data_IF_769098652766
#
_entry.id   IF_769098652766
#
_cell.length_a   1.000
_cell.length_b   1.000
_cell.length_c   1.000
_cell.angle_alpha   90.00
_cell.angle_beta   90.00
_cell.angle_gamma   90.00
#
_symmetry.space_group_name_H-M   'P 1'
#
loop_
_entity.id
_entity.type
_entity.pdbx_description
1 polymer ?
#
# COMPACT_ATOMS: atom_id res chain seq x y z
N UNK A 1 -0.68 66.78 -20.45
CA UNK A 1 -1.65 66.21 -21.38
C UNK A 1 -1.75 64.94 -21.01
N UNK A 2 -2.32 64.28 -20.22
CA UNK A 2 -2.39 62.68 -19.55
C UNK A 2 -3.57 62.04 -20.40
N UNK A 3 -3.23 60.50 -20.33
CA UNK A 3 -4.32 60.02 -20.51
C UNK A 3 -4.33 58.77 -19.89
N UNK A 4 -4.72 58.81 -18.49
CA UNK A 4 -5.16 57.52 -17.69
C UNK A 4 -6.15 56.57 -18.49
N UNK A 5 -5.90 55.57 -19.09
CA UNK A 5 -6.90 54.30 -19.56
C UNK A 5 -7.01 53.75 -18.37
N UNK A 6 -8.38 53.46 -18.19
CA UNK A 6 -8.96 52.76 -16.93
C UNK A 6 -9.04 51.03 -17.58
N UNK A 7 -8.52 50.11 -17.20
CA UNK A 7 -8.77 48.83 -17.66
C UNK A 7 -9.38 48.26 -16.48
N UNK A 8 -10.72 48.45 -16.54
CA UNK A 8 -11.37 47.62 -15.84
C UNK A 8 -12.55 46.94 -17.34
N UNK A 9 -12.21 45.19 -17.86
CA UNK A 9 -12.68 43.92 -18.27
C UNK A 9 -12.80 43.34 -17.06
N UNK A 10 -14.28 42.99 -17.25
CA UNK A 10 -15.09 42.37 -15.91
C UNK A 10 -14.83 40.95 -17.31
N UNK A 11 -13.89 39.62 -16.86
CA UNK A 11 -13.75 38.69 -17.12
C UNK A 11 -15.09 37.86 -17.25
N UNK A 12 -15.81 37.89 -18.68
CA UNK A 12 -16.86 37.16 -19.44
C UNK A 12 -16.77 36.03 -19.33
N UNK A 13 -16.27 34.66 -18.63
CA UNK A 13 -16.43 33.17 -18.46
C UNK A 13 -17.87 33.12 -19.16
N UNK A 14 -17.88 32.82 -20.51
CA UNK A 14 -18.89 31.99 -21.07
C UNK A 14 -18.95 31.25 -20.56
N UNK A 15 -20.29 31.06 -20.09
CA UNK A 15 -20.54 29.24 -19.58
C UNK A 15 -21.23 28.72 -21.01
N UNK A 16 -20.73 28.18 -21.09
CA UNK A 16 -20.92 26.81 -22.24
C UNK A 16 -21.19 25.50 -21.85
N UNK A 17 -22.20 24.72 -21.64
CA UNK A 17 -22.33 23.66 -21.78
C UNK A 17 -21.64 23.32 -20.39
N UNK A 18 -22.46 23.62 -18.96
CA UNK A 18 -22.63 22.83 -17.95
C UNK A 18 -22.98 21.17 -17.90
N UNK A 19 -22.54 19.90 -18.45
CA UNK A 19 -23.47 18.82 -18.19
C UNK A 19 -23.25 18.76 -16.39
N UNK A 20 -24.39 18.08 -16.18
CA UNK A 20 -24.79 18.09 -14.81
C UNK A 20 -23.92 17.34 -14.43
N UNK A 21 -23.28 17.64 -12.83
CA UNK A 21 -22.09 16.78 -12.57
C UNK A 21 -23.32 15.45 -11.97
N UNK A 22 -22.53 14.03 -11.60
CA UNK A 22 -23.13 13.21 -11.23
C UNK A 22 -23.65 13.31 -9.55
N UNK A 23 -24.27 13.00 -9.62
CA UNK A 23 -24.90 13.10 -7.97
C UNK A 23 -24.24 12.19 -7.22
N UNK A 24 -23.12 12.07 -6.02
CA UNK A 24 -22.54 10.93 -5.29
C UNK A 24 -23.48 11.15 -3.54
N UNK A 25 -24.11 10.21 -3.35
CA UNK A 25 -23.42 8.85 -4.09
C UNK A 25 -24.31 8.40 -5.55
N UNK A 26 -23.63 6.98 -5.82
CA UNK A 26 -23.92 6.67 -7.35
C UNK A 26 -25.16 5.44 -6.76
N UNK A 27 -26.08 5.28 -7.20
CA UNK A 27 -27.40 4.35 -6.70
C UNK A 27 -26.61 3.18 -7.75
N UNK A 28 -26.46 2.30 -7.37
CA UNK A 28 -26.38 1.20 -7.77
C UNK A 28 -27.76 0.68 -8.23
N UNK A 29 -28.09 0.03 -9.35
CA UNK A 29 -29.37 -0.47 -9.87
C UNK A 29 -29.51 -1.74 -9.44
N UNK A 30 -30.30 -2.23 -7.93
CA UNK A 30 -29.68 -3.73 -7.71
C UNK A 30 -31.01 -4.23 -8.35
N UNK A 31 -31.71 -3.85 -9.48
CA UNK A 31 -32.53 -4.27 -10.39
C UNK A 31 -31.66 -6.20 -11.38
N UNK A 32 -30.36 -6.00 -11.18
CA UNK A 32 -29.83 -7.15 -11.99
C UNK A 32 -29.70 -8.21 -10.72
N UNK A 33 -29.97 -8.49 -9.76
CA UNK A 33 -29.34 -9.29 -8.73
C UNK A 33 -30.42 -10.33 -8.70
N UNK A 34 -31.43 -10.54 -9.05
CA UNK A 34 -32.59 -11.76 -8.83
C UNK A 34 -32.06 -13.06 -9.21
N UNK A 35 -31.12 -13.08 -10.48
CA UNK A 35 -31.24 -14.32 -10.84
C UNK A 35 -29.86 -15.35 -10.83
N UNK A 36 -29.22 -15.48 -10.03
CA UNK A 36 -28.67 -16.21 -9.60
C UNK A 36 -28.37 -17.91 -8.85
N UNK A 37 -28.81 -18.72 -9.40
CA UNK A 37 -29.29 -20.20 -8.10
C UNK A 37 -27.82 -20.46 -7.29
N UNK A 38 -28.27 -20.49 -6.36
CA UNK A 38 -27.51 -20.85 -4.74
C UNK A 38 -26.63 -22.36 -5.30
N UNK A 39 -25.49 -22.45 -5.30
CA UNK A 39 -25.39 -24.07 -5.03
C UNK A 39 -25.39 -24.53 -3.37
N UNK A 40 -26.31 -25.36 -3.67
CA UNK A 40 -26.42 -25.99 -2.10
C UNK A 40 -25.28 -26.96 -2.19
N UNK A 41 -24.67 -26.42 -0.93
CA UNK A 41 -22.91 -26.84 -0.25
C UNK A 41 -23.37 -27.98 0.43
N UNK A 42 -23.27 -29.42 0.20
CA UNK A 42 -23.39 -30.68 1.13
C UNK A 42 -22.18 -30.02 1.96
N UNK A 43 -22.87 -30.75 3.24
CA UNK A 43 -21.73 -30.47 4.46
C UNK A 43 -21.56 -32.09 4.70
N UNK A 44 -20.03 -32.32 5.04
CA UNK A 44 -19.35 -33.52 5.11
C UNK A 44 -19.11 -33.33 6.67
N UNK A 45 -19.66 -34.91 7.12
CA UNK A 45 -19.15 -34.89 8.58
C UNK A 45 -17.40 -35.16 8.87
N UNK A 46 -17.19 -34.45 10.09
CA UNK A 46 -15.55 -34.55 10.77
C UNK A 46 -15.86 -35.82 11.02
N UNK A 47 -14.18 -36.70 10.71
CA UNK A 47 -14.33 -38.03 11.06
C UNK A 47 -12.79 -37.54 12.16
N UNK A 48 -13.09 -38.58 13.40
CA UNK A 48 -12.16 -38.36 14.68
C UNK A 48 -11.07 -38.54 14.57
N UNK A 49 -10.25 -38.02 15.93
CA UNK A 49 -8.85 -38.33 16.14
C UNK A 49 -8.63 -39.26 16.28
N UNK A 50 -6.94 -39.63 15.70
CA UNK A 50 -5.87 -40.46 15.99
C UNK A 50 -4.57 -39.84 16.68
N UNK A 51 -4.45 -40.12 18.03
CA UNK A 51 -3.40 -40.89 18.66
C UNK A 51 -1.87 -40.23 18.44
N UNK A 52 -1.53 -40.01 19.85
CA UNK A 52 -0.37 -39.38 20.00
C UNK A 52 0.96 -41.03 20.28
N UNK A 53 1.57 -40.76 19.31
CA UNK A 53 3.22 -41.51 19.59
C UNK A 53 4.45 -40.62 20.09
N UNK A 54 4.58 -40.78 21.19
CA UNK A 54 5.46 -40.38 22.16
C UNK A 54 7.06 -41.50 21.78
N UNK A 55 8.01 -41.16 21.38
CA UNK A 55 9.29 -41.54 21.43
C UNK A 55 10.18 -40.74 22.13
N UNK A 56 10.60 -41.33 23.52
CA UNK A 56 12.20 -40.92 24.02
C UNK A 56 12.98 -41.36 23.47
N UNK A 57 14.07 -40.59 23.35
CA UNK A 57 15.42 -41.19 23.14
C UNK A 57 16.59 -40.26 23.17
N UNK A 58 17.30 -40.46 24.15
CA UNK A 58 18.41 -39.87 24.84
C UNK A 58 19.88 -40.43 23.93
N UNK A 59 20.18 -39.45 23.46
CA UNK A 59 21.64 -39.51 22.91
C UNK A 59 22.54 -38.45 23.56
N UNK A 60 23.25 -38.87 24.29
CA UNK A 60 25.18 -37.87 24.28
C UNK A 60 25.87 -37.99 23.24
N UNK A 61 26.02 -37.04 22.26
CA UNK A 61 27.69 -36.43 22.29
C UNK A 61 27.91 -35.87 21.74
N UNK A 62 29.40 -35.60 22.41
CA UNK A 62 30.54 -34.80 22.72
C UNK A 62 30.24 -33.26 21.39
N UNK A 63 30.79 -32.15 22.33
CA UNK A 63 31.15 -30.42 21.47
C UNK A 63 32.68 -30.70 20.72
N UNK A 64 32.39 -30.37 19.42
CA UNK A 64 34.25 -30.38 19.12
C UNK A 64 34.66 -28.76 18.96
N UNK A 65 35.43 -28.30 19.51
CA UNK A 65 36.04 -27.18 19.39
C UNK A 65 36.19 -26.20 18.32
N UNK A 66 36.31 -24.82 18.54
CA UNK A 66 36.77 -23.68 18.21
C UNK A 66 37.62 -23.99 16.82
N UNK A 67 37.37 -23.22 15.58
CA UNK A 67 37.56 -22.72 14.36
C UNK A 67 37.12 -21.50 14.19
N UNK A 68 38.15 -20.44 14.19
CA UNK A 68 37.25 -19.00 13.74
C UNK A 68 37.36 -19.35 12.12
N UNK A 69 36.86 -19.29 11.91
CA UNK A 69 36.80 -18.42 10.07
C UNK A 69 35.44 -17.48 10.35
N UNK A 70 35.94 -16.44 10.50
CA UNK A 70 34.45 -14.88 10.42
C UNK A 70 34.06 -14.88 9.10
N UNK A 71 32.80 -15.96 9.06
CA UNK A 71 31.72 -15.62 8.02
C UNK A 71 30.94 -14.50 8.56
N UNK A 72 31.09 -13.75 7.57
CA UNK A 72 30.09 -12.55 7.94
C UNK A 72 28.22 -13.01 8.01
N UNK A 73 28.12 -13.18 9.53
CA UNK A 73 26.97 -13.74 9.78
C UNK A 73 25.72 -12.86 8.83
N UNK A 74 24.84 -13.34 8.13
CA UNK A 74 23.85 -12.30 7.52
C UNK A 74 23.67 -11.23 8.52
N UNK A 75 23.79 -10.30 8.55
CA UNK A 75 22.89 -9.46 9.84
C UNK A 75 21.40 -8.69 8.92
N UNK A 76 20.26 -9.61 9.53
CA UNK A 76 19.08 -9.32 8.90
C UNK A 76 18.05 -10.47 7.87
N UNK A 77 18.26 -11.87 8.81
CA UNK A 77 17.15 -12.80 8.31
C UNK A 77 15.85 -12.41 8.64
N UNK A 78 15.48 -11.35 9.27
CA UNK A 78 13.95 -11.18 9.98
C UNK A 78 13.66 -10.72 8.76
N UNK A 79 12.09 -10.86 8.72
CA UNK A 79 11.48 -10.62 7.34
C UNK A 79 10.91 -8.66 7.13
N UNK A 80 11.45 -7.86 7.99
CA UNK A 80 12.04 -6.58 7.96
C UNK A 80 13.37 -6.22 7.30
N UNK A 81 14.26 -7.28 7.03
CA UNK A 81 14.86 -7.17 6.13
C UNK A 81 15.11 -6.24 5.23
N UNK A 82 16.16 -5.33 4.52
CA UNK A 82 16.79 -5.13 3.23
C UNK A 82 16.57 -6.22 2.42
N UNK A 83 16.80 -7.43 2.56
CA UNK A 83 16.95 -7.88 1.19
C UNK A 83 15.38 -8.69 0.95
N UNK A 84 14.13 -8.39 2.46
CA UNK A 84 13.29 -9.09 2.09
C UNK A 84 12.53 -7.68 0.97
N UNK A 85 13.00 -6.82 1.20
CA UNK A 85 12.17 -5.31 0.18
C UNK A 85 12.54 -5.55 -1.17
N UNK A 86 14.05 -6.23 -0.99
CA UNK A 86 14.43 -5.82 -2.39
C UNK A 86 13.75 -7.02 -3.29
N UNK A 87 13.56 -8.04 -3.10
CA UNK A 87 13.07 -8.88 -3.23
C UNK A 87 11.36 -8.27 -3.48
N UNK A 88 10.47 -7.73 -2.94
CA UNK A 88 9.38 -7.04 -3.13
C UNK A 88 9.44 -5.84 -4.42
N UNK A 89 10.38 -5.45 -4.71
CA UNK A 89 11.07 -4.21 -5.58
C UNK A 89 11.41 -4.87 -6.51
N UNK A 90 12.03 -5.98 -6.70
CA UNK A 90 12.09 -7.01 -7.95
C UNK A 90 11.58 -7.83 -8.65
N UNK A 91 10.29 -8.09 -7.38
CA UNK A 91 8.69 -8.60 -8.22
C UNK A 91 7.86 -7.51 -8.59
N UNK A 92 7.81 -5.91 -8.14
CA UNK A 92 7.25 -4.88 -8.61
C UNK A 92 7.94 -4.33 -10.29
N UNK A 93 9.16 -4.62 -10.20
CA UNK A 93 9.94 -4.75 -11.93
C UNK A 93 9.56 -5.41 -12.46
N UNK A 94 9.52 -6.84 -12.31
CA UNK A 94 8.89 -8.47 -13.10
C UNK A 94 7.35 -8.15 -13.43
N UNK A 95 7.04 -7.06 -12.55
CA UNK A 95 5.17 -7.03 -12.84
C UNK A 95 4.96 -5.87 -13.84
N UNK A 96 5.33 -5.12 -14.06
CA UNK A 96 5.41 -4.23 -15.41
C UNK A 96 6.02 -2.76 -14.61
N UNK A 97 6.21 -2.36 -13.31
CA UNK A 97 6.59 -0.88 -12.64
C UNK A 97 7.87 -0.52 -13.29
N UNK A 98 8.36 0.27 -14.07
CA UNK A 98 9.51 0.22 -14.86
C UNK A 98 10.13 1.99 -14.74
N UNK A 99 9.25 2.42 -13.60
CA UNK A 99 10.10 3.79 -12.93
C UNK A 99 10.71 3.38 -12.44
N UNK A 100 12.22 4.03 -12.22
CA UNK A 100 12.83 3.68 -11.01
C UNK A 100 12.96 4.69 -9.67
N UNK A 101 12.02 5.81 -9.94
CA UNK A 101 12.07 6.65 -8.56
C UNK A 101 10.98 5.69 -7.66
N UNK A 102 10.07 5.37 -8.58
CA UNK A 102 8.73 4.40 -7.91
C UNK A 102 9.43 3.77 -7.32
N UNK A 103 10.26 2.74 -7.83
CA UNK A 103 11.33 1.60 -7.25
C UNK A 103 11.84 1.95 -6.09
N UNK A 104 12.63 2.59 -6.18
CA UNK A 104 13.17 3.37 -5.64
C UNK A 104 12.67 3.49 -4.01
N UNK A 105 11.72 4.47 -3.96
CA UNK A 105 10.37 4.95 -3.37
C UNK A 105 9.64 3.71 -2.31
N UNK A 106 9.43 2.69 -3.29
CA UNK A 106 9.06 1.09 -2.55
C UNK A 106 9.66 0.84 -2.08
N UNK A 107 11.12 0.54 -2.30
CA UNK A 107 12.20 -0.31 -1.59
C UNK A 107 12.86 0.96 -0.28
N UNK A 108 12.53 1.89 -0.24
CA UNK A 108 13.07 2.54 1.08
C UNK A 108 12.05 2.84 2.42
N UNK A 109 10.47 3.01 1.91
CA UNK A 109 10.06 2.76 3.29
C UNK A 109 9.64 1.36 3.92
N UNK A 110 9.66 1.41 4.91
CA UNK A 110 9.57 0.32 5.89
C UNK A 110 7.77 -0.37 6.02
N UNK A 111 7.34 -0.92 5.08
CA UNK A 111 6.15 -1.18 5.10
C UNK A 111 5.48 -1.96 6.30
N UNK A 112 6.43 -3.01 6.58
CA UNK A 112 5.92 -3.42 7.83
C UNK A 112 5.63 -2.52 9.28
N UNK A 113 5.97 -1.35 9.08
CA UNK A 113 5.66 -0.72 9.95
C UNK A 113 4.38 0.43 9.83
N UNK A 114 3.64 -0.18 9.07
CA UNK A 114 2.50 -0.05 8.60
C UNK A 114 1.47 -0.87 8.59
N UNK A 115 1.66 -1.75 9.29
CA UNK A 115 0.64 -3.08 9.32
C UNK A 115 0.88 -3.37 10.81
N UNK A 116 -0.25 -4.12 11.20
CA UNK A 116 -0.38 -4.85 12.50
C UNK A 116 0.70 -6.14 12.62
N UNK A 117 1.68 -6.29 14.09
CA UNK A 117 2.51 -7.35 14.28
C UNK A 117 2.79 -8.67 14.10
N UNK A 118 1.19 -9.09 13.92
CA UNK A 118 0.85 -10.43 13.74
C UNK A 118 0.76 -10.73 12.39
N UNK A 119 1.04 -9.53 11.69
CA UNK A 119 1.07 -9.21 9.83
C UNK A 119 2.11 -8.92 9.58
N UNK A 120 3.67 -8.55 10.25
CA UNK A 120 4.93 -8.41 9.45
C UNK A 120 5.56 -8.89 8.85
N UNK A 121 5.03 -10.50 8.77
CA UNK A 121 5.51 -11.79 8.07
C UNK A 121 5.08 -11.47 6.51
N UNK A 122 3.90 -10.98 6.36
CA UNK A 122 3.36 -10.85 5.02
C UNK A 122 3.23 -9.39 4.22
N UNK A 123 4.27 -8.26 4.97
CA UNK A 123 3.86 -7.03 4.76
C UNK A 123 4.53 -6.89 3.36
N UNK A 124 5.63 -7.10 2.97
CA UNK A 124 6.21 -7.51 1.56
C UNK A 124 5.75 -8.26 0.49
N UNK A 125 4.85 -9.41 0.87
CA UNK A 125 3.64 -10.02 -0.24
C UNK A 125 2.81 -9.30 -1.14
N UNK A 126 2.69 -9.34 -2.09
CA UNK A 126 1.53 -8.54 -3.24
C UNK A 126 0.44 -9.06 -2.69
N UNK A 127 -0.27 -8.64 -1.49
CA UNK A 127 -1.58 -8.82 -0.83
C UNK A 127 -2.09 -7.46 -0.04
N UNK A 128 -3.29 -7.53 0.12
CA UNK A 128 -3.97 -6.40 1.03
C UNK A 128 -4.49 -7.33 2.51
N UNK A 129 -3.71 -6.06 3.72
CA UNK A 129 -3.66 -6.74 4.72
C UNK A 129 -4.77 -5.84 5.36
N UNK A 130 -5.05 -6.32 6.34
CA UNK A 130 -6.01 -5.27 7.32
C UNK A 130 -5.68 -4.74 7.99
N UNK A 131 -5.74 -3.10 8.16
CA UNK A 131 -5.08 -2.50 9.26
C UNK A 131 -6.27 -1.61 10.12
N UNK A 132 -7.32 -2.56 10.41
CA UNK A 132 -8.54 -2.29 11.43
C UNK A 132 -9.60 -1.50 10.73
N UNK A 133 -10.93 -1.33 11.57
CA UNK A 133 -12.14 -0.31 11.13
C UNK A 133 -12.28 -1.01 9.79
N UNK A 134 -12.24 -2.10 9.32
CA UNK A 134 -12.81 -2.65 8.21
C UNK A 134 -12.03 -1.90 6.70
N UNK A 135 -10.89 -1.73 6.58
CA UNK A 135 -10.21 -1.44 5.71
C UNK A 135 -8.40 -2.04 6.16
N UNK A 136 -8.13 -2.01 4.31
CA UNK A 136 -6.81 -2.56 4.33
C UNK A 136 -6.00 -1.52 3.96
N UNK A 137 -4.61 -2.10 4.63
CA UNK A 137 -3.48 -1.12 3.20
C UNK A 137 -3.40 -2.26 1.90
N UNK A 138 -3.48 -1.21 0.80
CA UNK A 138 -3.37 -1.41 -0.29
C UNK A 138 -2.17 -2.67 -0.77
N UNK A 139 -2.33 -3.58 -1.65
CA UNK A 139 -1.14 -4.36 -2.16
C UNK A 139 0.07 -4.01 -2.75
N UNK A 140 1.45 -3.71 -2.49
CA UNK A 140 2.72 -3.24 -3.17
C UNK A 140 2.48 -2.82 -4.74
N UNK A 141 1.59 -3.69 -5.37
CA UNK A 141 1.93 -3.32 -7.04
C UNK A 141 0.91 -2.82 -7.13
N UNK A 142 -0.40 -2.23 -6.34
CA UNK A 142 -1.18 -1.53 -6.61
C UNK A 142 -0.82 0.20 -6.29
N UNK A 143 0.06 -0.09 -5.04
CA UNK A 143 0.43 1.45 -4.40
C UNK A 143 1.24 2.01 -5.74
N UNK A 144 2.60 0.89 -5.96
CA UNK A 144 3.46 0.89 -7.23
C UNK A 144 3.07 1.58 -8.31
N UNK A 145 1.90 0.83 -8.65
CA UNK A 145 1.46 1.25 -10.37
C UNK A 145 0.21 2.59 -10.47
N UNK A 146 -0.03 3.10 -9.52
CA UNK A 146 -0.81 4.32 -9.07
C UNK A 146 -0.10 5.70 -8.83
N UNK A 147 1.19 5.39 -8.29
CA UNK A 147 2.47 6.28 -8.53
C UNK A 147 3.11 6.65 -9.42
N UNK A 148 3.08 5.20 -10.22
CA UNK A 148 4.17 5.36 -11.85
C UNK A 148 3.18 5.65 -12.58
N UNK A 149 1.76 5.69 -12.46
CA UNK A 149 0.52 6.55 -13.34
C UNK A 149 0.57 7.87 -12.74
N UNK A 150 0.97 8.07 -11.20
CA UNK A 150 1.12 10.07 -11.14
C UNK A 150 2.08 10.56 -11.21
N UNK A 151 3.08 10.17 -12.07
CA UNK A 151 4.87 10.44 -12.18
C UNK A 151 4.47 11.01 -14.15
N UNK A 152 4.19 9.46 -14.00
CA UNK A 152 3.51 9.71 -15.89
C UNK A 152 2.74 10.73 -16.62
N UNK A 153 2.16 11.07 -15.89
CA UNK A 153 1.44 12.41 -15.86
C UNK A 153 1.50 13.55 -16.69
N UNK A 154 0.84 14.36 -17.26
CA UNK A 154 1.09 15.99 -18.01
C UNK A 154 1.66 16.44 -17.17
N UNK A 155 0.87 16.76 -15.93
CA UNK A 155 0.81 17.57 -14.46
C UNK A 155 2.25 17.13 -13.91
N UNK A 156 3.13 15.83 -14.01
CA UNK A 156 3.90 15.73 -13.46
C UNK A 156 5.34 15.69 -14.41
N UNK A 157 5.45 16.50 -15.05
CA UNK A 157 6.67 16.22 -15.98
C UNK A 157 7.69 17.15 -15.69
N UNK A 158 7.40 18.44 -14.70
CA UNK A 158 8.45 19.18 -13.87
C UNK A 158 8.51 18.33 -12.66
N UNK A 159 8.40 17.59 -12.68
CA UNK A 159 8.10 16.74 -10.66
C UNK A 159 6.73 16.53 -9.91
N UNK A 160 7.11 15.97 -9.49
CA UNK A 160 5.89 16.34 -8.46
C UNK A 160 5.67 17.62 -7.27
N UNK A 161 4.66 18.10 -7.49
CA UNK A 161 4.92 19.52 -6.73
C UNK A 161 3.73 19.29 -5.22
N UNK A 162 2.87 19.80 -5.50
CA UNK A 162 1.90 19.21 -4.42
C UNK A 162 0.80 18.19 -4.88
N UNK A 163 0.85 16.98 -3.91
CA UNK A 163 0.13 15.98 -4.45
C UNK A 163 -0.92 15.83 -3.21
N UNK A 164 -2.44 15.43 -3.52
CA UNK A 164 -3.43 15.05 -2.76
C UNK A 164 -3.90 13.59 -2.85
N UNK A 165 -3.65 12.87 -1.62
CA UNK A 165 -4.15 11.62 -1.40
C UNK A 165 -5.25 12.08 -0.80
N UNK A 166 -6.51 10.96 -1.30
CA UNK A 166 -7.69 10.47 -0.57
C UNK A 166 -7.72 9.11 0.23
N UNK A 167 -8.32 8.83 1.03
CA UNK A 167 -7.97 7.58 2.50
C UNK A 167 -6.26 7.16 1.96
N UNK A 168 -5.87 8.50 3.30
CA UNK A 168 -4.53 7.69 4.17
C UNK A 168 -4.47 6.44 4.72
N UNK A 169 -5.66 5.81 5.05
CA UNK A 169 -5.58 4.63 5.63
C UNK A 169 -4.59 4.62 7.13
N UNK A 170 -3.27 3.62 6.93
CA UNK A 170 -2.72 3.42 7.92
C UNK A 170 -1.23 4.84 7.44
N UNK A 171 -1.69 5.28 6.52
CA UNK A 171 -0.28 6.32 5.84
C UNK A 171 1.03 6.01 4.90
N UNK A 172 0.98 4.61 4.47
CA UNK A 172 2.04 3.91 4.05
C UNK A 172 2.19 4.78 2.23
N UNK A 173 0.63 4.48 1.94
CA UNK A 173 1.25 5.60 0.24
C UNK A 173 1.27 6.61 0.70
N UNK A 174 0.97 7.59 1.33
CA UNK A 174 1.79 8.76 1.93
C UNK A 174 3.16 9.26 1.79
N UNK A 175 3.63 7.98 2.86
CA UNK A 175 5.09 7.62 3.06
C UNK A 175 5.81 7.63 2.14
N UNK A 176 5.26 6.50 0.89
CA UNK A 176 5.82 6.45 -0.62
C UNK A 176 5.91 7.84 -1.41
N UNK A 177 4.81 8.36 -1.45
CA UNK A 177 4.02 10.06 -2.09
C UNK A 177 5.51 10.91 -1.50
N UNK A 178 5.87 10.45 -0.09
CA UNK A 178 6.56 11.83 0.52
C UNK A 178 8.03 11.94 -0.36
N UNK A 179 8.51 10.61 -0.47
CA UNK A 179 9.68 10.40 -1.20
C UNK A 179 9.97 11.16 -2.64
N UNK A 180 8.58 11.63 -3.33
CA UNK A 180 8.77 11.44 -4.95
C UNK A 180 8.42 13.38 -5.15
N UNK A 181 6.96 13.66 -4.36
CA UNK A 181 7.00 15.18 -4.27
C UNK A 181 7.61 15.78 -3.53
N UNK A 182 6.55 16.80 -3.58
CA UNK A 182 7.64 18.78 -2.83
C UNK A 182 6.74 18.35 -1.27
N UNK A 183 5.44 18.58 -1.65
CA UNK A 183 4.51 18.58 -0.18
C UNK A 183 2.83 16.83 -0.70
N UNK A 184 3.15 16.63 0.16
CA UNK A 184 1.85 15.72 0.44
C UNK A 184 0.49 15.82 0.93
N UNK A 185 -0.38 16.19 1.22
CA UNK A 185 -1.83 16.39 1.97
C UNK A 185 -2.24 15.15 1.29
N UNK A 186 -2.73 14.54 3.04
CA UNK A 186 -3.35 13.21 2.97
C UNK A 186 -5.14 13.38 3.53
N UNK A 187 -5.78 13.11 3.13
CA UNK A 187 -7.00 13.01 4.06
C UNK A 187 -7.60 11.65 4.42
N UNK A 188 -8.36 11.33 5.75
CA UNK A 188 -8.64 10.25 6.37
C UNK A 188 -10.40 10.31 6.84
N UNK A 189 -11.22 9.79 6.37
CA UNK A 189 -12.42 10.20 6.89
C UNK A 189 -12.29 9.46 8.33
N UNK A 190 -11.76 8.05 8.49
CA UNK A 190 -11.63 7.58 10.21
C UNK A 190 -11.20 7.92 10.59
N UNK A 191 -11.43 8.47 11.86
CA UNK A 191 -10.68 9.07 12.88
C UNK A 191 -9.15 8.49 13.29
N UNK A 192 -9.85 6.93 14.00
CA UNK A 192 -8.97 6.11 14.32
C UNK A 192 -8.10 5.77 13.27
N UNK A 193 -8.10 5.72 11.87
CA UNK A 193 -7.01 5.72 11.01
C UNK A 193 -6.77 6.46 10.79
N UNK A 194 -6.98 8.15 10.80
CA UNK A 194 -5.94 9.50 10.65
C UNK A 194 -5.11 9.39 12.00
N UNK A 195 -5.68 8.85 13.33
CA UNK A 195 -4.58 9.04 14.73
C UNK A 195 -3.51 8.01 14.18
N UNK A 196 -3.40 6.68 13.65
CA UNK A 196 -2.77 5.72 13.59
C UNK A 196 -1.70 6.11 12.34
N UNK A 197 -2.36 6.95 11.59
CA UNK A 197 -1.05 7.22 10.22
C UNK A 197 -0.59 8.20 10.42
N UNK A 198 -0.80 9.25 11.46
CA UNK A 198 -0.36 10.72 12.18
C UNK A 198 1.28 9.82 13.23
N UNK A 199 0.67 8.86 13.71
CA UNK A 199 1.15 8.51 14.67
C UNK A 199 2.85 7.58 13.69
N UNK A 200 2.59 6.83 12.33
CA UNK A 200 3.19 6.08 11.77
C UNK A 200 3.89 6.89 10.93
N UNK A 201 3.61 8.20 10.80
CA UNK A 201 4.30 9.20 9.65
C UNK A 201 5.34 10.34 10.16
N UNK A 202 5.50 10.03 11.64
CA UNK A 202 6.71 10.68 12.57
C UNK A 202 7.60 10.13 12.57
#
# INVERSE_FOLDING_TARGET
SGLLGSVDEPFDFIAQGMKERPSFPARLDTTLAKNRPHPSGTVMPLAPRGQAVSVSGAAKTAAPKSGASGVPIPQGLGMDSLAVRQRMVQKLAGQGVTDPLVLSAMGSIERHRFVDSGLVNQAYEDTSLPIGLGQTISKPSVVARMTELLLGSEAAKSGLGRVLEIGTGCGYQAAVLSLLAREVYTLERLRGLHDRARDNLR
#
